data_IF_700528235496
#
_entry.id   IF_700528235496
#
_cell.length_a   1.000
_cell.length_b   1.000
_cell.length_c   1.000
_cell.angle_alpha   90.00
_cell.angle_beta   90.00
_cell.angle_gamma   90.00
#
_symmetry.space_group_name_H-M   'P 1'
#
loop_
_entity.id
_entity.type
_entity.pdbx_description
1 polymer ?
#
# COMPACT_ATOMS: atom_id res chain seq x y z
N UNK A 1 12.78 -15.20 48.27
CA UNK A 1 13.27 -16.39 47.20
C UNK A 1 12.59 -16.18 46.34
N UNK A 2 12.38 -15.96 45.23
CA UNK A 2 11.42 -15.68 43.76
C UNK A 2 11.92 -16.92 43.10
N UNK A 3 10.46 -17.58 42.71
CA UNK A 3 10.85 -18.70 42.20
C UNK A 3 11.26 -18.86 41.01
N UNK A 4 12.31 -19.64 40.27
CA UNK A 4 13.19 -19.48 38.80
C UNK A 4 12.10 -19.89 37.98
N UNK A 5 10.68 -20.25 38.32
CA UNK A 5 10.23 -20.65 37.51
C UNK A 5 9.75 -19.75 36.66
N UNK A 6 9.10 -18.54 37.58
CA UNK A 6 8.76 -17.23 36.66
C UNK A 6 9.79 -16.39 35.48
N UNK A 7 10.83 -16.88 35.84
CA UNK A 7 11.86 -16.19 34.74
C UNK A 7 12.07 -16.40 33.19
N UNK A 8 12.01 -17.99 33.49
CA UNK A 8 11.80 -18.79 32.22
C UNK A 8 10.31 -18.73 31.28
N UNK A 9 9.25 -18.19 31.76
CA UNK A 9 8.09 -18.26 31.35
C UNK A 9 7.89 -16.48 30.77
N UNK A 10 9.05 -15.56 31.34
CA UNK A 10 8.90 -13.85 30.28
C UNK A 10 10.55 -14.46 29.30
N UNK A 11 11.05 -15.38 29.19
CA UNK A 11 12.13 -15.30 28.37
C UNK A 11 11.67 -16.17 27.25
N UNK A 12 10.68 -17.12 27.29
CA UNK A 12 10.16 -17.63 26.37
C UNK A 12 9.05 -16.78 25.17
N UNK A 13 8.60 -16.11 26.33
CA UNK A 13 7.81 -15.02 25.26
C UNK A 13 8.44 -13.54 24.50
N UNK A 14 9.65 -13.55 25.08
CA UNK A 14 9.90 -12.56 24.46
C UNK A 14 11.13 -13.00 23.04
N UNK A 15 11.21 -14.49 23.29
CA UNK A 15 11.86 -15.80 22.09
C UNK A 15 10.93 -15.94 20.98
N UNK A 16 9.59 -15.58 21.27
CA UNK A 16 8.67 -15.91 20.04
C UNK A 16 8.68 -14.99 19.33
N UNK A 17 8.88 -13.35 19.73
CA UNK A 17 8.76 -12.48 18.98
C UNK A 17 10.27 -11.84 17.91
N UNK A 18 10.77 -12.33 18.33
CA UNK A 18 12.14 -12.08 17.94
C UNK A 18 12.52 -12.80 16.12
N UNK A 19 11.45 -14.21 15.98
CA UNK A 19 12.02 -14.18 14.76
C UNK A 19 10.53 -14.54 13.79
N UNK A 20 9.83 -13.93 13.66
CA UNK A 20 8.67 -13.51 13.04
C UNK A 20 9.22 -13.13 11.97
N UNK A 21 9.70 -13.83 10.61
CA UNK A 21 9.84 -13.40 9.08
C UNK A 21 8.99 -12.39 8.69
N UNK A 22 9.13 -11.24 8.08
CA UNK A 22 8.45 -10.07 7.06
C UNK A 22 7.57 -10.44 6.66
N UNK A 23 7.14 -11.98 6.26
CA UNK A 23 6.07 -12.91 6.04
C UNK A 23 4.86 -12.71 7.03
N UNK A 24 5.02 -12.16 8.09
CA UNK A 24 4.31 -12.21 8.92
C UNK A 24 3.49 -11.11 9.46
N UNK A 25 4.14 -9.94 8.47
CA UNK A 25 3.38 -8.70 8.43
C UNK A 25 1.93 -8.70 7.35
N UNK A 26 2.60 -9.31 6.22
CA UNK A 26 1.63 -9.84 5.02
C UNK A 26 0.82 -10.70 5.42
N UNK A 27 -0.57 -10.28 4.64
CA UNK A 27 -1.82 -10.95 4.90
C UNK A 27 -2.24 -11.83 3.20
N UNK A 28 -3.36 -12.34 3.92
CA UNK A 28 -4.00 -12.83 2.19
C UNK A 28 -4.62 -11.71 1.74
N UNK A 29 -5.17 -11.83 0.32
CA UNK A 29 -5.54 -11.16 -0.41
C UNK A 29 -7.49 -10.68 -0.01
N UNK A 30 -8.06 -9.56 0.25
CA UNK A 30 -9.07 -9.44 0.55
C UNK A 30 -10.43 -9.59 -0.08
N UNK A 31 -11.46 -10.55 0.48
CA UNK A 31 -12.55 -10.74 -0.34
C UNK A 31 -13.45 -10.44 -1.49
N UNK A 32 -13.09 -8.73 -1.57
CA UNK A 32 -13.22 -7.83 -2.46
C UNK A 32 -12.63 -8.04 -3.62
N UNK A 33 -10.93 -8.61 -3.42
CA UNK A 33 -10.23 -8.82 -4.38
C UNK A 33 -10.33 -9.99 -5.09
N UNK A 34 -10.40 -11.02 -4.40
CA UNK A 34 -10.83 -12.36 -5.14
C UNK A 34 -11.89 -12.11 -6.17
N UNK A 35 -13.03 -11.32 -5.67
CA UNK A 35 -14.37 -10.94 -6.35
C UNK A 35 -13.82 -10.78 -7.45
N UNK A 36 -12.88 -9.45 -7.25
CA UNK A 36 -13.09 -8.97 -8.54
C UNK A 36 -12.04 -9.62 -9.43
N UNK A 37 -11.14 -10.33 -9.14
CA UNK A 37 -10.05 -11.43 -10.08
C UNK A 37 -10.78 -12.05 -10.69
N UNK A 38 -12.01 -12.77 -10.57
CA UNK A 38 -12.96 -13.34 -10.44
C UNK A 38 -14.42 -12.76 -11.81
N UNK A 39 -14.81 -11.35 -11.87
CA UNK A 39 -15.97 -11.10 -11.62
C UNK A 39 -15.70 -9.44 -12.17
N UNK A 40 -14.51 -9.27 -12.98
CA UNK A 40 -14.02 -8.00 -13.40
C UNK A 40 -14.96 -7.60 -14.36
N UNK A 41 -15.75 -6.14 -14.18
CA UNK A 41 -15.99 -5.45 -14.95
C UNK A 41 -15.37 -5.09 -16.49
N UNK A 42 -16.12 -5.32 -17.60
CA UNK A 42 -15.33 -5.09 -18.88
C UNK A 42 -15.14 -3.16 -18.87
N UNK A 43 -14.18 -2.59 -18.90
CA UNK A 43 -13.74 -1.60 -19.02
C UNK A 43 -14.09 -0.42 -17.73
N UNK A 44 -14.02 -1.18 -16.56
CA UNK A 44 -13.70 -0.99 -15.14
C UNK A 44 -12.92 -0.78 -14.82
N UNK A 45 -11.63 0.10 -14.78
CA UNK A 45 -10.56 0.34 -13.91
C UNK A 45 -10.00 -0.81 -12.60
N UNK A 46 -8.74 -1.02 -12.53
CA UNK A 46 -9.02 -1.77 -10.85
C UNK A 46 -7.91 -1.23 -10.31
N UNK A 47 -8.36 -0.67 -8.80
CA UNK A 47 -7.22 -0.19 -7.87
C UNK A 47 -6.43 -1.86 -6.98
N UNK A 48 -5.11 -1.72 -7.25
CA UNK A 48 -4.52 -3.29 -6.73
C UNK A 48 -4.02 -2.44 -5.61
N UNK A 49 -4.44 -2.62 -4.41
CA UNK A 49 -3.47 -2.12 -3.23
C UNK A 49 -2.51 -3.23 -2.50
N UNK A 50 -1.37 -3.14 -2.59
CA UNK A 50 -0.08 -3.56 -1.92
C UNK A 50 0.65 -3.56 -0.92
N UNK A 51 0.75 -3.63 0.05
CA UNK A 51 1.40 -3.40 1.16
C UNK A 51 1.57 -4.25 2.37
N UNK A 52 2.15 -4.31 3.96
CA UNK A 52 2.49 -5.06 4.61
C UNK A 52 0.99 -4.20 5.79
N UNK A 53 1.33 -4.19 6.66
CA UNK A 53 0.42 -3.83 7.70
C UNK A 53 -0.52 -2.81 7.41
N UNK A 54 -0.08 -1.73 6.82
CA UNK A 54 -0.63 -0.62 6.63
C UNK A 54 -1.89 -0.65 5.80
N UNK A 55 -1.36 -1.90 4.84
CA UNK A 55 -2.68 -2.15 3.42
C UNK A 55 -3.73 -2.77 3.84
N UNK A 56 -2.80 -4.27 4.33
CA UNK A 56 -4.00 -5.15 4.95
C UNK A 56 -4.38 -4.52 5.81
N UNK A 57 -4.80 -3.88 6.67
CA UNK A 57 -6.18 -2.88 7.40
C UNK A 57 -5.89 -2.98 8.80
N UNK A 58 -5.13 -2.29 9.75
CA UNK A 58 -4.92 -2.27 11.17
C UNK A 58 -5.54 -1.41 11.81
N UNK A 59 -6.66 -0.51 10.93
CA UNK A 59 -7.33 0.73 11.42
C UNK A 59 -7.92 0.30 12.93
N UNK A 60 -8.58 -0.80 12.86
CA UNK A 60 -9.21 -1.22 14.47
C UNK A 60 -8.15 -2.05 14.69
N UNK A 61 -6.67 -1.98 14.86
CA UNK A 61 -6.14 -2.71 15.96
C UNK A 61 -6.35 -4.07 15.69
N UNK A 62 -6.65 -4.98 14.63
CA UNK A 62 -6.68 -6.58 14.25
C UNK A 62 -6.76 -6.29 12.82
N UNK A 63 -6.13 -7.41 12.69
CA UNK A 63 -6.32 -7.33 10.74
C UNK A 63 -7.32 -7.86 10.09
N UNK A 64 -7.91 -8.05 9.29
CA UNK A 64 -9.78 -8.35 8.48
C UNK A 64 -9.24 -10.16 8.73
N UNK A 65 -8.67 -10.49 8.63
CA UNK A 65 -8.34 -12.07 8.68
C UNK A 65 -8.01 -12.54 9.86
N UNK A 66 -8.58 -11.81 10.54
CA UNK A 66 -7.73 -12.20 12.34
C UNK A 66 -9.74 -12.21 12.92
N UNK A 67 -10.30 -11.48 12.30
CA UNK A 67 -11.77 -11.60 12.61
C UNK A 67 -12.72 -12.93 12.71
N UNK A 68 -13.37 -13.21 13.89
CA UNK A 68 -14.62 -14.25 13.75
C UNK A 68 -15.18 -14.00 12.64
N UNK A 69 -16.44 -14.89 11.55
CA UNK A 69 -17.28 -14.43 10.75
C UNK A 69 -18.61 -13.37 12.13
N UNK A 70 -18.81 -13.78 13.32
CA UNK A 70 -19.45 -13.25 14.09
C UNK A 70 -18.95 -11.83 14.84
N UNK A 71 -17.44 -11.45 15.15
CA UNK A 71 -16.80 -10.27 15.24
C UNK A 71 -16.99 -9.68 13.84
N UNK A 72 -17.39 -9.69 12.70
CA UNK A 72 -17.07 -9.31 12.01
C UNK A 72 -18.77 -8.55 11.45
N UNK A 73 -19.76 -9.59 11.65
CA UNK A 73 -20.91 -9.29 12.13
C UNK A 73 -21.18 -7.64 12.94
N UNK A 74 -20.55 -8.10 13.72
CA UNK A 74 -21.07 -7.31 15.14
C UNK A 74 -20.29 -5.81 15.32
N UNK A 75 -19.04 -6.00 14.71
CA UNK A 75 -18.15 -4.51 14.47
C UNK A 75 -19.17 -3.39 12.86
N UNK A 76 -19.48 -2.68 14.01
CA UNK A 76 -20.06 -1.33 13.40
C UNK A 76 -19.00 -0.71 12.52
N UNK A 77 -17.76 -0.56 12.70
CA UNK A 77 -16.99 0.15 11.93
C UNK A 77 -15.95 -0.37 10.82
N UNK A 78 -16.58 -1.93 10.64
CA UNK A 78 -16.18 -2.79 9.84
C UNK A 78 -15.61 -2.31 8.07
N UNK A 79 -16.41 -1.47 7.37
CA UNK A 79 -16.20 -0.86 6.59
C UNK A 79 -14.72 0.00 6.45
N UNK A 80 -14.53 0.69 7.64
CA UNK A 80 -13.30 1.49 7.30
C UNK A 80 -11.95 0.52 8.36
N UNK A 81 -11.78 -0.56 8.08
CA UNK A 81 -10.75 -1.25 8.87
C UNK A 81 -9.34 -1.41 7.88
N UNK A 82 -9.63 -1.22 6.65
CA UNK A 82 -8.61 -1.17 5.50
C UNK A 82 -8.80 0.35 5.03
N UNK A 83 -7.59 0.84 4.34
CA UNK A 83 -7.66 1.54 2.95
C UNK A 83 -8.55 0.84 1.87
N UNK A 84 -8.40 -0.26 1.55
CA UNK A 84 -9.18 -0.91 0.77
C UNK A 84 -10.75 -0.78 0.71
N UNK A 85 -11.20 -1.53 1.82
CA UNK A 85 -12.22 -1.18 2.34
C UNK A 85 -12.83 0.12 2.20
N UNK A 86 -11.89 1.44 3.08
CA UNK A 86 -12.62 3.05 2.68
C UNK A 86 -12.84 3.11 1.26
N UNK A 87 -11.71 2.98 0.42
CA UNK A 87 -11.64 3.36 -1.41
C UNK A 87 -12.84 2.57 -1.88
N UNK A 88 -13.34 1.10 -1.62
CA UNK A 88 -15.14 0.58 -2.07
C UNK A 88 -15.91 1.57 -1.60
N UNK A 89 -15.53 2.16 -0.16
CA UNK A 89 -16.73 3.48 -0.14
C UNK A 89 -17.16 4.13 -0.76
N UNK A 90 -15.83 4.91 -0.93
CA UNK A 90 -16.11 6.67 -1.47
C UNK A 90 -16.03 6.18 -3.36
N UNK A 91 -14.85 5.28 -4.07
CA UNK A 91 -15.00 4.83 -5.24
C UNK A 91 -16.28 5.03 -6.26
N UNK A 92 -17.37 5.05 -5.59
CA UNK A 92 -19.05 5.75 -6.91
C UNK A 92 -19.17 4.86 -8.05
N UNK A 93 -18.36 3.50 -7.68
CA UNK A 93 -18.86 2.40 -9.52
C UNK A 93 -17.71 2.91 -9.87
N UNK A 94 -17.21 4.13 -9.72
CA UNK A 94 -16.07 4.47 -11.14
C UNK A 94 -14.81 3.21 -11.25
N UNK A 95 -14.60 2.57 -10.21
CA UNK A 95 -13.21 1.43 -10.23
C UNK A 95 -13.54 0.53 -9.23
N UNK A 96 -13.04 -0.76 -9.55
CA UNK A 96 -12.69 -1.71 -7.82
C UNK A 96 -11.66 -1.09 -7.88
N UNK A 97 -11.54 -1.54 -6.09
CA UNK A 97 -10.52 -1.38 -4.94
C UNK A 97 -10.70 -2.73 -4.30
N UNK A 98 -9.31 -3.45 -3.92
CA UNK A 98 -9.20 -4.24 -3.17
C UNK A 98 -7.72 -4.66 -2.69
N UNK A 99 -7.63 -4.90 -1.41
CA UNK A 99 -5.99 -5.65 -1.07
C UNK A 99 -5.47 -6.60 -2.21
N UNK A 100 -4.68 -6.66 -2.56
CA UNK A 100 -4.25 -7.53 -3.88
C UNK A 100 -3.02 -8.58 -3.59
N UNK A 101 -2.69 -8.46 -2.02
CA UNK A 101 -2.32 -8.95 -1.09
C UNK A 101 -0.67 -8.39 -0.86
N UNK A 102 -0.04 -8.99 0.08
CA UNK A 102 1.68 -8.40 0.60
C UNK A 102 2.54 -7.92 -0.43
N UNK A 103 3.24 -6.60 0.29
CA UNK A 103 4.30 -6.43 -0.38
C UNK A 103 4.22 -6.20 -2.11
N UNK A 104 3.83 -6.44 -2.75
CA UNK A 104 3.80 -6.37 -4.17
C UNK A 104 5.22 -6.05 -5.29
N UNK A 105 6.27 -6.31 -4.18
CA UNK A 105 7.64 -6.46 -4.82
C UNK A 105 8.17 -8.01 -5.07
N UNK A 106 8.88 -7.56 -6.07
CA UNK A 106 9.47 -9.00 -6.32
C UNK A 106 10.34 -9.58 -5.38
N UNK A 107 9.99 -10.71 -4.33
CA UNK A 107 10.71 -11.87 -3.23
C UNK A 107 11.67 -12.68 -4.17
N UNK A 108 12.56 -13.09 -3.46
CA UNK A 108 13.54 -14.26 -3.80
C UNK A 108 13.19 -14.82 -3.38
N UNK A 109 12.13 -14.97 -1.94
CA UNK A 109 11.69 -16.22 -1.28
C UNK A 109 10.17 -16.34 -0.73
N UNK A 110 9.40 -15.83 -1.37
CA UNK A 110 7.98 -15.98 -1.31
C UNK A 110 7.33 -15.82 -2.82
N UNK A 111 7.20 -17.18 -3.07
CA UNK A 111 6.45 -17.71 -4.15
C UNK A 111 5.29 -17.47 -4.40
N UNK A 112 4.41 -17.26 -3.32
CA UNK A 112 2.96 -17.53 -3.08
C UNK A 112 2.25 -15.80 -3.79
N UNK A 113 1.93 -16.07 -4.54
CA UNK A 113 0.91 -15.37 -5.77
C UNK A 113 0.49 -14.21 -4.90
N UNK A 114 0.96 -12.68 -4.26
CA UNK A 114 1.00 -11.70 -3.81
C UNK A 114 1.21 -10.94 -3.88
N UNK A 115 2.56 -10.99 -5.58
CA UNK A 115 3.26 -9.86 -5.43
C UNK A 115 2.16 -9.21 -7.15
N UNK A 116 3.36 -8.19 -7.69
CA UNK A 116 2.62 -7.44 -8.63
C UNK A 116 2.90 -8.84 -10.30
N UNK A 117 4.31 -9.12 -9.93
CA UNK A 117 4.38 -10.44 -10.87
C UNK A 117 3.49 -11.58 -10.78
N UNK A 118 3.02 -11.96 -9.68
CA UNK A 118 1.74 -12.77 -10.12
C UNK A 118 0.63 -12.44 -10.41
N UNK A 119 0.12 -11.12 -10.36
CA UNK A 119 -1.18 -10.27 -10.81
C UNK A 119 -0.99 -10.28 -12.48
N UNK A 120 0.37 -9.92 -13.09
CA UNK A 120 0.77 -9.60 -14.25
C UNK A 120 0.33 -11.43 -15.15
N UNK A 121 1.43 -12.49 -14.24
CA UNK A 121 1.07 -13.87 -14.42
C UNK A 121 -0.08 -14.48 -14.82
N UNK A 122 -0.93 -14.42 -13.74
CA UNK A 122 -2.61 -14.18 -13.78
C UNK A 122 -3.67 -13.89 -14.75
N UNK A 123 -2.61 -13.02 -15.56
CA UNK A 123 -3.45 -11.97 -16.49
C UNK A 123 -5.08 -11.11 -15.92
N UNK A 124 -4.46 -10.74 -14.59
CA UNK A 124 -5.21 -9.88 -13.54
C UNK A 124 -4.92 -8.58 -13.51
N UNK A 125 -3.39 -8.40 -13.98
CA UNK A 125 -2.93 -6.69 -14.70
C UNK A 125 -3.80 -6.39 -16.20
N UNK A 126 -4.32 -4.97 -16.42
CA UNK A 126 -4.96 -4.55 -17.76
C UNK A 126 -4.41 -3.32 -18.07
N UNK A 127 -4.59 -3.00 -19.10
CA UNK A 127 -4.51 -1.38 -19.19
C UNK A 127 -5.50 -0.22 -18.17
N UNK A 128 -5.43 0.78 -18.20
CA UNK A 128 -5.87 1.18 -17.42
C UNK A 128 -5.97 1.19 -15.52
N UNK A 129 -4.94 0.11 -15.31
CA UNK A 129 -5.33 -0.32 -13.36
C UNK A 129 -4.17 0.82 -13.26
N UNK A 130 -4.39 0.72 -11.85
CA UNK A 130 -3.81 1.50 -10.79
C UNK A 130 -3.01 0.60 -9.69
N UNK A 131 -1.88 0.44 -9.34
CA UNK A 131 -0.68 -0.55 -9.26
C UNK A 131 -0.66 0.55 -7.64
N UNK A 132 -0.93 0.58 -6.30
CA UNK A 132 -1.03 0.77 -5.56
C UNK A 132 0.04 0.12 -4.35
N UNK A 133 1.58 1.20 -3.80
CA UNK A 133 2.80 0.57 -3.20
C UNK A 133 2.82 0.95 -2.05
N UNK A 134 2.52 0.98 -0.96
CA UNK A 134 2.79 1.11 0.08
C UNK A 134 3.24 0.45 1.50
N UNK A 135 4.13 0.72 2.26
CA UNK A 135 5.09 0.11 2.97
C UNK A 135 4.78 -1.45 3.22
N UNK A 136 5.36 -1.76 1.61
CA UNK A 136 5.33 -2.97 1.07
C UNK A 136 6.53 -3.47 0.69
N UNK A 137 6.89 -4.94 1.57
CA UNK A 137 8.25 -5.28 0.95
C UNK A 137 9.67 -4.96 1.79
N UNK A 138 10.51 -6.14 1.72
CA UNK A 138 11.34 -6.27 2.85
C UNK A 138 12.23 -5.07 3.07
N UNK A 139 12.05 -4.32 3.10
CA UNK A 139 13.55 -2.84 2.98
C UNK A 139 14.69 -3.03 3.81
N UNK A 140 14.83 -3.49 4.67
CA UNK A 140 16.28 -4.13 5.31
C UNK A 140 16.94 -2.69 5.86
N UNK A 141 16.58 -1.96 5.96
CA UNK A 141 16.87 -0.82 6.44
C UNK A 141 18.04 -0.28 5.12
N UNK A 142 18.15 -0.83 3.69
CA UNK A 142 18.55 -0.54 2.12
C UNK A 142 18.06 0.30 1.21
N UNK A 143 18.00 1.84 1.23
CA UNK A 143 17.03 2.60 0.45
C UNK A 143 17.47 2.78 -1.37
N UNK A 144 18.96 1.86 -1.33
CA UNK A 144 19.12 1.94 -2.61
C UNK A 144 18.65 -0.05 -3.30
N UNK A 145 18.53 -0.45 -2.07
CA UNK A 145 18.10 -1.86 -2.87
C UNK A 145 16.76 -1.82 -3.07
N UNK A 146 16.26 -0.64 -2.16
CA UNK A 146 14.44 -0.52 -2.19
C UNK A 146 13.88 0.19 -3.30
N UNK A 147 14.82 1.19 -3.87
CA UNK A 147 14.43 1.85 -4.74
C UNK A 147 14.76 0.85 -5.94
N UNK A 148 15.45 0.28 -6.34
CA UNK A 148 15.69 -0.88 -7.61
C UNK A 148 15.02 -1.67 -7.49
N UNK A 149 13.98 -1.80 -6.24
CA UNK A 149 12.88 -2.86 -5.90
C UNK A 149 12.18 -2.62 -6.69
N UNK A 150 11.28 -1.05 -6.30
CA UNK A 150 10.53 -0.40 -6.63
C UNK A 150 10.50 -0.13 -8.23
N UNK A 151 12.05 0.34 -8.77
CA UNK A 151 11.92 0.10 -10.22
C UNK A 151 11.92 -0.70 -11.12
N UNK A 152 12.41 -1.86 -10.81
CA UNK A 152 12.03 -3.13 -11.19
C UNK A 152 10.53 -3.27 -11.72
N UNK A 153 9.86 -3.67 -10.21
CA UNK A 153 8.35 -3.61 -10.46
C UNK A 153 7.75 -2.76 -11.53
N UNK A 154 8.11 -1.06 -11.67
CA UNK A 154 7.80 -0.44 -13.19
C UNK A 154 7.89 -1.02 -14.78
N UNK A 155 9.53 -1.17 -14.29
CA UNK A 155 10.23 -2.11 -15.39
C UNK A 155 9.02 -3.47 -15.88
N UNK A 156 8.99 -4.43 -15.19
CA UNK A 156 7.57 -5.29 -14.92
C UNK A 156 6.07 -4.82 -16.17
N UNK A 157 6.06 -3.63 -15.90
CA UNK A 157 4.78 -3.11 -15.74
C UNK A 157 4.83 -2.27 -17.18
N UNK A 158 5.87 -1.85 -18.35
CA UNK A 158 6.17 -1.48 -19.01
C UNK A 158 5.48 -1.74 -20.14
N UNK A 159 4.76 -3.05 -20.13
CA UNK A 159 4.30 -3.58 -21.21
C UNK A 159 2.21 -2.87 -21.39
N UNK A 160 2.40 -2.68 -20.28
CA UNK A 160 0.67 -2.07 -20.08
C UNK A 160 1.00 -0.29 -19.25
N UNK A 161 -0.44 -0.11 -20.04
CA UNK A 161 -0.49 1.31 -19.42
C UNK A 161 -1.26 1.63 -18.54
N UNK A 162 -0.32 1.46 -17.34
CA UNK A 162 -1.18 1.34 -15.61
C UNK A 162 -0.16 2.49 -15.37
N UNK A 163 -0.88 2.83 -14.19
CA UNK A 163 -0.63 4.04 -13.06
C UNK A 163 -0.06 3.24 -11.77
N UNK A 164 1.52 3.33 -11.93
CA UNK A 164 2.03 2.97 -10.11
C UNK A 164 1.85 4.22 -9.27
N UNK A 165 1.18 3.79 -8.16
CA UNK A 165 0.78 5.18 -7.20
C UNK A 165 1.88 4.37 -6.02
N UNK A 166 3.06 5.24 -5.84
CA UNK A 166 3.63 5.18 -4.25
C UNK A 166 3.08 5.92 -3.23
N UNK A 167 2.62 5.53 -2.65
CA UNK A 167 2.18 6.20 -1.19
C UNK A 167 3.37 5.73 -0.15
N UNK A 168 4.18 7.13 0.52
CA UNK A 168 5.04 6.77 1.12
C UNK A 168 4.65 7.18 2.73
N UNK A 169 5.27 6.64 3.33
CA UNK A 169 5.01 6.38 4.96
C UNK A 169 5.30 7.44 5.99
N UNK A 170 4.02 7.80 7.00
CA UNK A 170 4.27 8.24 8.09
C UNK A 170 4.57 7.54 9.38
N UNK A 171 5.63 7.70 10.04
CA UNK A 171 5.84 6.84 11.62
C UNK A 171 6.33 8.16 12.53
N UNK A 172 5.65 7.93 13.17
CA UNK A 172 6.02 8.36 14.95
C UNK A 172 6.99 7.42 16.12
N UNK A 173 7.57 7.10 15.53
CA UNK A 173 8.21 5.81 16.82
C UNK A 173 9.53 6.76 17.22
N UNK A 174 8.59 6.65 18.49
CA UNK A 174 9.36 6.96 19.45
C UNK A 174 10.59 6.32 19.67
N UNK A 175 11.60 6.77 20.02
CA UNK A 175 13.33 6.11 20.33
C UNK A 175 13.00 5.14 21.76
N UNK A 176 13.22 3.86 21.26
CA UNK A 176 13.00 3.06 22.66
C UNK A 176 11.46 2.63 22.96
N UNK A 177 10.74 2.64 21.82
CA UNK A 177 9.33 2.73 22.18
C UNK A 177 9.29 1.12 21.77
N UNK A 178 9.80 0.50 20.60
CA UNK A 178 9.57 -1.18 20.49
C UNK A 178 10.63 -1.91 20.87
N UNK A 179 10.03 -2.99 21.49
CA UNK A 179 11.05 -4.15 22.11
C UNK A 179 11.83 -4.91 21.07
N UNK A 180 12.68 -3.96 20.30
CA UNK A 180 13.39 -4.12 19.37
C UNK A 180 14.95 -3.72 19.30
N UNK A 181 15.96 -4.84 18.23
CA UNK A 181 17.39 -4.15 18.60
C UNK A 181 17.50 -3.23 18.13
N UNK A 182 16.98 -2.84 16.55
CA UNK A 182 16.74 -1.71 15.41
C UNK A 182 15.96 -1.09 15.36
N UNK A 183 15.16 -0.35 16.13
CA UNK A 183 13.72 0.20 15.48
C UNK A 183 14.03 1.36 14.19
N UNK A 184 14.83 1.46 13.81
CA UNK A 184 15.03 2.27 12.42
C UNK A 184 14.59 1.69 11.44
N UNK A 185 14.38 -0.48 11.73
CA UNK A 185 14.42 -0.82 10.43
C UNK A 185 12.59 -0.20 10.52
N UNK A 186 11.84 0.46 11.06
CA UNK A 186 10.38 0.56 10.85
C UNK A 186 10.15 2.26 10.69
N UNK A 187 11.19 3.01 10.92
CA UNK A 187 11.11 4.68 10.45
C UNK A 187 11.30 4.95 9.23
N UNK A 188 10.55 5.05 8.42
CA UNK A 188 10.49 5.23 6.88
C UNK A 188 11.55 7.04 6.88
N UNK A 189 11.26 7.74 7.81
CA UNK A 189 11.71 9.02 7.67
C UNK A 189 13.00 8.88 8.32
N UNK A 190 13.95 8.05 8.88
CA UNK A 190 15.38 8.21 9.31
C UNK A 190 15.72 8.42 8.15
N UNK A 191 17.29 9.04 8.26
CA UNK A 191 18.41 9.10 6.91
C UNK A 191 19.15 7.64 7.04
N UNK A 192 19.42 6.34 6.69
CA UNK A 192 19.92 5.22 6.01
C UNK A 192 21.25 5.53 5.14
N UNK A 193 22.00 6.17 5.52
CA UNK A 193 23.54 6.03 4.88
C UNK A 193 23.20 7.46 3.85
N UNK A 194 22.27 8.85 4.35
CA UNK A 194 22.06 10.08 3.98
C UNK A 194 21.23 10.07 3.07
N UNK A 195 20.26 9.10 2.85
CA UNK A 195 18.94 8.56 2.82
C UNK A 195 17.57 8.24 3.18
N UNK A 196 16.23 8.39 3.09
CA UNK A 196 14.98 7.88 3.93
C UNK A 196 14.69 7.14 2.87
N UNK A 197 13.62 6.04 3.46
CA UNK A 197 12.97 5.13 2.37
C UNK A 197 12.02 5.66 2.07
N UNK A 198 11.27 6.81 2.77
CA UNK A 198 10.88 7.63 1.80
C UNK A 198 11.47 8.77 0.73
N UNK A 199 11.83 8.94 0.38
CA UNK A 199 12.84 9.82 -0.61
C UNK A 199 13.15 8.66 -1.73
N UNK A 200 12.82 7.18 -1.48
CA UNK A 200 13.28 5.91 -2.31
C UNK A 200 11.62 5.80 -3.39
N UNK A 201 10.55 6.28 -2.58
CA UNK A 201 9.21 6.51 -3.69
C UNK A 201 9.24 7.86 -4.40
N UNK A 202 9.68 8.99 -3.72
CA UNK A 202 10.08 9.90 -4.67
C UNK A 202 10.54 9.71 -5.86
N UNK A 203 12.21 9.33 -5.42
CA UNK A 203 12.89 8.64 -6.53
C UNK A 203 12.22 8.04 -7.96
N UNK A 204 11.25 6.60 -7.50
CA UNK A 204 10.97 6.30 -7.83
C UNK A 204 9.76 6.76 -9.14
N UNK A 205 8.85 7.44 -8.15
CA UNK A 205 8.08 8.57 -8.92
C UNK A 205 8.29 9.19 -10.71
N UNK A 206 9.47 9.58 -9.93
CA UNK A 206 10.30 10.79 -11.01
C UNK A 206 11.25 10.62 -12.13
N UNK A 207 11.25 9.48 -11.72
CA UNK A 207 12.45 8.39 -13.03
C UNK A 207 11.98 8.40 -14.32
N UNK A 208 12.09 8.70 -15.01
CA UNK A 208 11.73 7.97 -16.24
C UNK A 208 12.46 7.17 -16.84
N UNK A 209 11.69 6.05 -17.33
CA UNK A 209 12.21 5.31 -17.86
C UNK A 209 11.57 4.98 -19.34
N UNK A 210 12.80 4.74 -20.30
CA UNK A 210 12.15 4.92 -21.68
C UNK A 210 11.79 3.72 -22.04
N UNK A 211 10.74 4.25 -22.98
CA UNK A 211 9.82 3.30 -24.14
C UNK A 211 8.75 2.30 -22.93
N UNK A 212 8.74 3.69 -21.81
CA UNK A 212 7.47 2.46 -20.70
C UNK A 212 6.28 3.02 -20.95
N UNK A 213 5.13 2.32 -20.77
CA UNK A 213 4.09 2.81 -20.93
C UNK A 213 3.63 3.52 -19.54
N UNK A 214 3.99 2.44 -18.50
CA UNK A 214 3.98 2.39 -16.93
C UNK A 214 4.45 3.89 -16.64
N UNK A 215 3.00 4.44 -15.64
CA UNK A 215 3.55 5.87 -15.74
C UNK A 215 4.02 5.49 -13.82
N UNK A 216 4.15 6.77 -13.06
CA UNK A 216 4.50 6.65 -11.22
C UNK A 216 4.42 8.24 -10.94
N UNK A 217 3.73 7.86 -9.71
CA UNK A 217 3.08 8.74 -8.75
C UNK A 217 3.24 8.85 -7.76
N UNK A 218 3.87 9.70 -6.96
CA UNK A 218 4.10 10.27 -5.58
C UNK A 218 2.75 10.14 -5.16
N UNK A 219 1.87 9.84 -4.03
CA UNK A 219 1.21 9.91 -3.32
C UNK A 219 1.64 10.21 -2.05
N UNK A 220 2.39 11.81 -1.19
CA UNK A 220 3.02 12.09 -0.74
C UNK A 220 1.73 12.55 0.67
N UNK A 221 1.61 11.56 1.56
CA UNK A 221 0.88 11.82 2.82
C UNK A 221 1.16 12.72 3.97
N UNK A 222 2.91 12.57 4.24
CA UNK A 222 3.58 13.09 5.63
C UNK A 222 2.93 14.37 5.72
N UNK A 223 2.87 15.22 5.15
CA UNK A 223 2.54 16.44 5.57
C UNK A 223 1.61 16.75 6.17
N UNK A 224 0.16 16.06 5.11
CA UNK A 224 -1.32 15.70 5.79
C UNK A 224 -1.15 15.32 7.47
N UNK A 225 -0.44 13.86 7.36
CA UNK A 225 -0.39 13.30 8.39
C UNK A 225 0.26 14.20 9.42
N UNK A 226 1.23 14.82 9.36
CA UNK A 226 1.85 15.54 10.21
C UNK A 226 0.77 17.22 10.69
N UNK A 227 0.06 17.58 9.54
CA UNK A 227 -1.42 18.53 10.10
C UNK A 227 -2.08 18.34 10.66
N UNK A 228 -2.81 17.18 10.51
CA UNK A 228 -3.35 16.26 10.83
C UNK A 228 -3.27 16.27 12.83
N UNK A 229 -1.58 15.37 13.52
CA UNK A 229 -1.13 15.63 14.53
C UNK A 229 -0.97 17.10 15.58
N UNK A 230 -0.57 18.01 14.73
CA UNK A 230 -0.28 19.79 14.98
C UNK A 230 -1.60 20.17 15.67
N UNK A 231 -3.16 19.38 15.16
CA UNK A 231 -4.31 19.95 15.50
C UNK A 231 -5.03 19.31 16.31
N UNK A 232 -4.20 17.95 16.74
CA UNK A 232 -4.50 17.64 18.02
C UNK A 232 -5.25 16.71 17.53
N UNK A 233 -5.14 15.99 16.38
CA UNK A 233 -5.87 14.77 15.71
C UNK A 233 -4.84 14.09 15.56
N UNK A 234 -4.59 12.61 16.31
CA UNK A 234 -3.49 12.07 15.79
C UNK A 234 -4.40 10.74 15.04
N UNK A 235 -3.03 10.92 14.01
CA UNK A 235 -3.24 10.06 12.59
C UNK A 235 -2.97 8.59 12.95
N UNK A 236 -1.98 8.27 13.64
CA UNK A 236 -1.50 6.96 13.75
C UNK A 236 -1.52 6.24 15.10
N UNK A 237 -1.59 5.07 15.67
CA UNK A 237 -1.59 4.42 16.67
C UNK A 237 -0.42 4.38 17.64
N UNK A 238 -0.22 4.59 18.91
CA UNK A 238 0.41 4.86 19.91
C UNK A 238 1.48 3.31 19.97
N UNK A 239 1.35 2.57 18.85
CA UNK A 239 3.05 1.96 18.44
C UNK A 239 3.63 2.79 17.22
N UNK A 240 3.27 3.69 17.11
CA UNK A 240 4.16 4.82 15.73
C UNK A 240 4.43 4.26 14.73
N UNK A 241 3.63 2.89 14.56
CA UNK A 241 3.89 2.11 13.10
C UNK A 241 2.67 2.50 12.02
N UNK A 242 1.19 2.22 12.97
CA UNK A 242 0.13 1.83 11.93
C UNK A 242 -0.57 2.63 12.29
N UNK A 243 -1.29 3.50 11.27
CA UNK A 243 -2.59 4.70 10.67
C UNK A 243 -3.63 3.88 11.72
N UNK A 244 -3.86 4.89 12.57
CA UNK A 244 -5.73 4.92 12.71
C UNK A 244 -6.89 4.96 11.69
N UNK A 245 -7.69 4.72 12.50
CA UNK A 245 -8.82 5.12 11.69
C UNK A 245 -8.88 6.31 10.21
N UNK A 246 -8.40 7.64 11.62
CA UNK A 246 -8.35 8.90 10.40
C UNK A 246 -7.29 8.17 9.63
N UNK A 247 -6.29 8.27 9.79
CA UNK A 247 -4.81 7.78 8.96
C UNK A 247 -5.13 7.30 8.09
N UNK A 248 -5.82 6.26 7.70
CA UNK A 248 -5.90 4.79 6.87
C UNK A 248 -6.67 5.60 6.24
N UNK A 249 -8.03 6.36 6.66
CA UNK A 249 -9.14 7.74 5.93
C UNK A 249 -8.43 8.24 5.14
N UNK A 250 -7.24 9.03 5.47
CA UNK A 250 -6.92 9.89 4.66
C UNK A 250 -5.79 9.43 3.67
N UNK A 251 -5.00 7.90 3.85
CA UNK A 251 -4.60 7.49 2.53
C UNK A 251 -5.85 7.21 1.62
N UNK A 252 -6.33 6.15 2.13
CA UNK A 252 -7.95 5.74 0.92
C UNK A 252 -8.19 7.56 -0.12
N UNK A 253 -8.44 8.57 0.67
CA UNK A 253 -9.20 9.57 -0.01
C UNK A 253 -7.44 10.04 -0.89
N UNK A 254 -6.70 10.25 -0.33
CA UNK A 254 -5.11 10.62 -0.95
C UNK A 254 -5.63 9.57 -2.39
N UNK A 255 -5.58 8.18 -2.00
CA UNK A 255 -5.57 7.15 -3.60
C UNK A 255 -6.32 7.50 -4.00
N UNK A 256 -7.85 7.34 -3.62
CA UNK A 256 -8.93 8.27 -4.33
C UNK A 256 -8.85 9.45 -5.26
N UNK A 257 -8.17 10.13 -4.33
CA UNK A 257 -8.23 11.69 -5.39
C UNK A 257 -7.37 11.23 -6.22
N UNK A 258 -6.03 11.18 -6.39
CA UNK A 258 -5.28 10.80 -7.46
C UNK A 258 -5.85 10.24 -8.70
N UNK A 259 -6.83 9.02 -8.63
CA UNK A 259 -7.15 8.05 -8.98
C UNK A 259 -7.99 8.73 -9.87
N UNK A 260 -8.94 9.53 -9.71
CA UNK A 260 -9.82 10.27 -9.71
C UNK A 260 -9.31 11.05 -10.73
N UNK A 261 -8.34 11.79 -10.61
CA UNK A 261 -7.06 12.80 -11.27
C UNK A 261 -6.07 12.62 -12.50
N UNK A 262 -6.40 10.75 -12.67
CA UNK A 262 -5.55 10.34 -13.87
C UNK A 262 -6.61 9.84 -14.33
N UNK A 263 -7.79 9.41 -14.36
CA UNK A 263 -8.80 9.07 -15.43
C UNK A 263 -9.75 10.49 -15.71
N UNK A 264 -10.06 11.23 -15.00
CA UNK A 264 -10.52 12.94 -15.50
C UNK A 264 -9.57 13.33 -16.82
N UNK A 265 -8.17 13.38 -16.57
CA UNK A 265 -6.82 13.73 -17.40
C UNK A 265 -6.70 12.52 -19.05
N UNK A 266 -7.06 11.09 -18.64
CA UNK A 266 -7.11 10.19 -19.66
C UNK A 266 -8.30 11.09 -20.57
N UNK A 267 -9.48 10.88 -19.56
CA UNK A 267 -11.07 11.20 -20.54
C UNK A 267 -11.01 13.17 -20.87
N UNK A 268 -10.05 13.46 -20.48
CA UNK A 268 -9.90 14.76 -21.13
C UNK A 268 -8.84 14.60 -22.20
N UNK A 269 -8.21 14.27 -22.87
CA UNK A 269 -7.18 13.67 -23.37
C UNK A 269 -7.90 12.73 -24.81
N UNK A 270 -8.39 12.05 -24.60
CA UNK A 270 -9.62 11.08 -24.97
C UNK A 270 -10.40 11.71 -26.09
N UNK A 271 -11.32 13.09 -25.65
CA UNK A 271 -11.94 13.71 -26.07
C UNK A 271 -11.24 15.09 -26.78
N UNK A 272 -10.48 14.86 -26.35
CA UNK A 272 -9.64 16.19 -27.43
C UNK A 272 -9.09 15.71 -28.61
N UNK A 273 -8.60 14.13 -28.60
CA UNK A 273 -8.55 13.43 -29.96
C UNK A 273 -9.37 13.00 -31.16
N UNK A 274 -11.00 12.95 -30.21
CA UNK A 274 -12.17 12.80 -31.11
C UNK A 274 -12.55 14.37 -32.02
N UNK A 275 -12.19 15.35 -31.52
CA UNK A 275 -12.82 16.84 -31.87
C UNK A 275 -11.39 16.91 -33.10
N UNK A 276 -10.29 16.59 -32.76
CA UNK A 276 -9.39 16.95 -33.45
C UNK A 276 -9.60 16.34 -34.97
N UNK A 277 -9.77 15.18 -34.58
CA UNK A 277 -10.41 14.14 -35.97
C UNK A 277 -11.61 14.08 -36.65
N UNK A 278 -12.56 15.06 -36.14
CA UNK A 278 -13.75 15.77 -36.79
C UNK A 278 -13.35 16.73 -37.00
N UNK A 279 -12.96 17.33 -36.51
CA UNK A 279 -12.39 18.58 -37.75
C UNK A 279 -11.25 18.46 -38.69
N UNK A 280 -10.63 17.64 -38.61
CA UNK A 280 -9.94 16.80 -40.26
C UNK A 280 -10.54 16.65 -41.05
N UNK A 281 -12.36 16.30 -40.80
CA UNK A 281 -12.38 15.48 -41.66
C UNK A 281 -13.72 16.10 -42.83
N UNK A 282 -13.83 17.57 -42.13
CA UNK A 282 -14.22 18.43 -42.73
C UNK A 282 -13.75 19.13 -43.98
N UNK A 283 -12.22 18.93 -44.20
CA UNK A 283 -11.43 19.44 -44.85
C UNK A 283 -10.92 18.81 -45.68
#
# INVERSE_FOLDING_TARGET
>A
MMSGLRLFSALAVSALIAAAPAVAQAGPQDENYVRMANYRTPGLPVVHLFGDSIMRGYALRKFPDQYSPEEVESEILWSLRSPASMLKFIAEDNYWAGYAGGTGLPYTTDPKGNTVYARVDNGQVFDDDFIVISDAGEHNNNPAEYYLMLRSLRTLLCAYDVDVLYVNTFDDIAPGALAIEDEDQYRWSVPIKGKTMNSTFEKAANEDIADCKADAHLIDIVPDMIALKERGIPPIQSDGIHPNITGQWLIAYKIDSKVREIMDARAAAAGGEVAELEAASEH
#
